data_IF_403165507327
#
_entry.id   IF_403165507327
#
_cell.length_a   1.000
_cell.length_b   1.000
_cell.length_c   1.000
_cell.angle_alpha   90.00
_cell.angle_beta   90.00
_cell.angle_gamma   90.00
#
_symmetry.space_group_name_H-M   'P 1'
#
loop_
_entity.id
_entity.type
_entity.pdbx_description
1 polymer ?
#
# COMPACT_ATOMS: atom_id res chain seq x y z
N UNK A 1 1.74 9.55 -65.85
CA UNK A 1 0.70 10.61 -65.30
C UNK A 1 1.26 10.49 -63.85
N UNK A 2 1.60 11.50 -64.06
CA UNK A 2 2.24 12.16 -62.44
C UNK A 2 1.72 12.33 -61.35
N UNK A 3 1.51 11.58 -60.48
CA UNK A 3 0.72 12.15 -59.10
C UNK A 3 1.39 13.71 -58.19
N UNK A 4 0.36 14.73 -58.71
CA UNK A 4 1.03 15.63 -57.74
C UNK A 4 0.43 15.77 -56.39
N UNK A 5 1.36 15.77 -56.00
CA UNK A 5 1.29 15.55 -54.32
C UNK A 5 0.36 17.05 -53.60
N UNK A 6 -0.34 16.98 -53.07
CA UNK A 6 -1.33 17.49 -52.72
C UNK A 6 -0.63 18.15 -50.90
N UNK A 7 0.04 19.50 -51.70
CA UNK A 7 0.96 20.47 -50.61
C UNK A 7 -0.19 21.35 -49.86
N UNK A 8 -0.71 21.00 -49.18
CA UNK A 8 -1.50 21.77 -48.44
C UNK A 8 -1.00 22.78 -47.48
N UNK A 9 -0.97 24.04 -48.01
CA UNK A 9 -0.21 24.66 -46.78
C UNK A 9 -1.03 25.32 -45.75
N UNK A 10 -2.28 24.54 -45.16
CA UNK A 10 -3.14 25.21 -44.33
C UNK A 10 -3.08 23.58 -43.30
N UNK A 11 -2.36 22.86 -43.72
CA UNK A 11 -2.68 21.50 -42.99
C UNK A 11 -1.90 21.62 -41.40
N UNK A 12 -2.86 21.45 -40.34
CA UNK A 12 -3.19 21.45 -38.81
C UNK A 12 -1.83 20.60 -38.55
N UNK A 13 -1.05 20.82 -37.36
CA UNK A 13 0.43 19.89 -37.46
C UNK A 13 -0.25 18.45 -36.62
N UNK A 14 -0.14 17.88 -36.96
CA UNK A 14 -0.78 16.16 -36.36
C UNK A 14 0.49 16.37 -35.39
N UNK A 15 -0.30 16.19 -33.87
CA UNK A 15 0.72 15.74 -32.80
C UNK A 15 1.07 13.66 -32.73
N UNK A 16 2.60 13.85 -32.45
CA UNK A 16 2.17 12.15 -32.63
C UNK A 16 1.77 11.54 -30.92
N UNK A 17 0.53 11.31 -31.18
CA UNK A 17 -0.29 10.65 -29.89
C UNK A 17 0.45 9.47 -29.93
N UNK A 18 1.15 9.68 -28.79
CA UNK A 18 1.30 7.65 -28.20
C UNK A 18 0.23 6.69 -28.63
N UNK A 19 0.32 6.03 -28.91
CA UNK A 19 -0.27 4.62 -29.20
C UNK A 19 -0.77 4.55 -27.75
N UNK A 20 -2.42 4.63 -27.55
CA UNK A 20 -2.92 3.95 -26.52
C UNK A 20 -2.75 2.58 -26.57
N UNK A 21 -1.58 1.95 -25.27
CA UNK A 21 -1.26 0.28 -25.39
C UNK A 21 -3.06 0.12 -25.12
N UNK A 22 -2.89 -1.24 -25.47
CA UNK A 22 -4.45 -1.97 -25.15
C UNK A 22 -4.89 -1.73 -24.18
N UNK A 23 -6.16 -1.13 -24.45
CA UNK A 23 -7.96 -0.84 -23.47
C UNK A 23 -7.80 -2.01 -22.94
N UNK A 24 -7.46 -2.88 -21.73
CA UNK A 24 -8.22 -3.87 -21.61
C UNK A 24 -9.65 -3.51 -21.10
N UNK A 25 -10.82 -3.69 -21.76
CA UNK A 25 -11.73 -3.72 -21.37
C UNK A 25 -12.44 -5.14 -20.39
N UNK A 26 -12.20 -4.62 -19.13
CA UNK A 26 -12.28 -5.74 -18.23
C UNK A 26 -14.05 -5.18 -17.56
N UNK A 27 -14.73 -5.84 -16.55
CA UNK A 27 -16.22 -5.50 -16.31
C UNK A 27 -15.98 -4.24 -15.75
N UNK A 28 -15.01 -3.94 -15.23
CA UNK A 28 -14.74 -2.55 -14.61
C UNK A 28 -15.10 -1.18 -15.25
N UNK A 29 -14.82 -1.00 -16.59
CA UNK A 29 -14.80 -0.31 -17.32
C UNK A 29 -13.82 0.21 -18.25
N UNK A 30 -13.14 1.44 -18.46
CA UNK A 30 -12.01 1.71 -19.38
C UNK A 30 -11.22 1.50 -18.01
N UNK A 31 -9.68 0.38 -18.05
CA UNK A 31 -8.30 0.56 -17.32
C UNK A 31 -7.89 1.71 -18.05
N UNK A 32 -6.96 2.13 -17.10
CA UNK A 32 -5.96 3.50 -17.22
C UNK A 32 -4.82 2.74 -16.95
N UNK A 33 -3.70 2.22 -18.00
CA UNK A 33 -2.30 2.03 -17.06
C UNK A 33 -1.79 2.96 -16.42
N UNK A 34 -1.03 2.57 -15.69
CA UNK A 34 -0.33 3.58 -14.15
C UNK A 34 -0.95 4.70 -13.55
N UNK A 35 -2.17 4.46 -14.02
CA UNK A 35 -3.20 5.03 -13.03
C UNK A 35 -3.48 6.65 -13.81
N UNK A 36 -4.70 7.14 -13.20
CA UNK A 36 -4.67 8.98 -13.48
C UNK A 36 -4.34 9.62 -12.36
N UNK A 37 -4.05 10.92 -12.47
CA UNK A 37 -4.24 11.74 -11.19
C UNK A 37 -5.41 11.95 -10.48
N UNK A 38 -5.72 12.50 -9.12
CA UNK A 38 -6.76 12.36 -9.17
C UNK A 38 -6.98 13.78 -7.87
N UNK A 39 -7.92 14.71 -7.79
CA UNK A 39 -7.99 15.45 -7.20
C UNK A 39 -7.83 15.48 -5.48
N UNK A 40 -6.72 16.34 -4.99
CA UNK A 40 -7.13 15.54 -3.17
C UNK A 40 -8.35 15.72 -2.40
N UNK A 41 -9.25 16.73 -2.77
CA UNK A 41 -10.75 15.75 -2.03
C UNK A 41 -10.71 14.18 -2.65
N UNK A 42 -10.69 13.60 -3.43
CA UNK A 42 -10.74 12.08 -3.75
C UNK A 42 -10.87 11.39 -2.46
N UNK A 43 -9.51 11.69 -1.45
CA UNK A 43 -9.79 10.73 -0.50
C UNK A 43 -10.74 10.85 0.10
N UNK A 44 -11.69 11.65 1.08
CA UNK A 44 -13.23 12.04 1.28
C UNK A 44 -14.05 11.31 0.43
N UNK A 45 -13.86 11.05 -0.87
CA UNK A 45 -14.86 10.48 -1.65
C UNK A 45 -14.36 9.31 -1.68
N UNK A 46 -13.26 8.83 -1.28
CA UNK A 46 -12.90 6.99 -1.38
C UNK A 46 -13.77 6.35 0.15
N UNK A 47 -13.35 7.09 1.36
CA UNK A 47 -14.14 7.26 2.18
C UNK A 47 -15.94 6.59 2.29
N UNK A 48 -15.79 7.68 1.73
CA UNK A 48 -17.62 7.75 1.34
C UNK A 48 -17.97 6.35 0.77
N UNK A 49 -17.31 5.80 -0.03
CA UNK A 49 -17.73 5.05 -1.10
C UNK A 49 -17.70 3.97 -0.54
N UNK A 50 -16.50 3.48 0.60
CA UNK A 50 -16.00 2.74 0.91
C UNK A 50 -17.47 2.24 2.68
N UNK A 51 -17.76 3.68 2.71
CA UNK A 51 -18.81 3.28 3.57
C UNK A 51 -20.49 2.83 2.89
N UNK A 52 -20.44 3.37 2.09
CA UNK A 52 -21.30 2.55 0.95
C UNK A 52 -21.16 1.34 0.71
N UNK A 53 -20.36 0.97 0.39
CA UNK A 53 -20.07 -0.59 0.60
C UNK A 53 -20.13 -1.08 1.91
N UNK A 54 -19.25 -1.12 3.30
CA UNK A 54 -20.07 -1.09 4.52
C UNK A 54 -21.34 -1.15 4.78
N UNK A 55 -21.85 -0.18 4.68
CA UNK A 55 -23.82 0.00 5.23
C UNK A 55 -24.30 -1.43 4.50
N UNK A 56 -23.97 -1.62 3.25
CA UNK A 56 -24.72 -2.98 2.41
C UNK A 56 -24.51 -4.30 3.45
N UNK A 57 -23.84 -4.55 4.01
CA UNK A 57 -23.61 -5.86 5.19
C UNK A 57 -22.41 -5.61 6.25
N UNK A 58 -22.74 -4.68 7.41
CA UNK A 58 -21.98 -4.43 8.39
C UNK A 58 -21.68 -5.53 9.12
N UNK A 59 -22.66 -6.32 9.36
CA UNK A 59 -21.84 -7.65 10.34
C UNK A 59 -20.97 -8.43 9.51
N UNK A 60 -21.12 -8.78 8.16
CA UNK A 60 -20.67 -9.78 7.57
C UNK A 60 -18.88 -8.67 7.09
N UNK A 61 -18.86 -7.44 7.07
CA UNK A 61 -17.15 -6.94 6.99
C UNK A 61 -16.78 -6.42 8.37
N UNK A 62 -17.14 -6.93 9.52
CA UNK A 62 -17.03 -6.57 10.34
C UNK A 62 -16.65 -8.44 10.81
N UNK A 63 -17.20 -9.20 10.31
CA UNK A 63 -16.91 -10.22 10.69
C UNK A 63 -15.28 -10.89 9.88
N UNK A 64 -15.60 -10.75 8.72
CA UNK A 64 -14.53 -11.17 7.66
C UNK A 64 -12.85 -10.22 8.22
N UNK A 65 -13.30 -8.90 9.00
CA UNK A 65 -12.07 -7.76 9.08
C UNK A 65 -11.65 -8.93 10.62
N UNK A 66 -12.25 -9.03 11.02
CA UNK A 66 -11.84 -9.95 12.40
C UNK A 66 -11.08 -11.28 11.90
N UNK A 67 -11.79 -11.86 11.49
CA UNK A 67 -11.29 -12.93 10.94
C UNK A 67 -9.78 -12.54 9.79
N UNK A 68 -9.54 -11.53 9.05
CA UNK A 68 -8.59 -11.04 8.13
C UNK A 68 -7.49 -10.71 9.47
N UNK A 69 -7.49 -9.74 10.55
CA UNK A 69 -7.06 -9.42 11.51
C UNK A 69 -6.56 -11.00 12.45
N UNK A 70 -7.37 -11.95 12.77
CA UNK A 70 -6.85 -13.13 14.02
C UNK A 70 -6.36 -14.01 12.68
N UNK A 71 -6.12 -14.00 11.63
CA UNK A 71 -5.39 -15.02 10.49
C UNK A 71 -4.34 -14.09 10.51
N UNK A 72 -4.18 -13.12 10.55
CA UNK A 72 -2.64 -11.97 10.24
C UNK A 72 -2.09 -12.38 11.23
N UNK A 73 -2.84 -12.23 12.73
CA UNK A 73 -2.21 -12.65 14.21
C UNK A 73 -1.58 -14.11 14.17
N UNK A 74 -2.54 -15.04 14.19
CA UNK A 74 -1.99 -16.34 14.07
C UNK A 74 -0.78 -16.65 13.48
N UNK A 75 -0.43 -16.04 12.41
CA UNK A 75 0.54 -16.48 11.41
C UNK A 75 2.01 -15.87 12.08
N UNK A 76 1.24 -14.87 12.94
CA UNK A 76 2.61 -13.91 13.45
C UNK A 76 3.22 -14.81 14.57
N UNK A 77 2.24 -15.43 15.35
CA UNK A 77 2.58 -15.90 16.53
C UNK A 77 4.11 -17.10 16.24
N UNK A 78 4.34 -17.71 15.54
CA UNK A 78 5.43 -18.60 15.51
C UNK A 78 6.42 -17.73 15.08
N UNK A 79 7.80 -18.00 15.94
CA UNK A 79 8.53 -17.14 15.95
C UNK A 79 9.49 -17.51 14.70
N UNK A 80 9.70 -16.41 13.64
CA UNK A 80 10.96 -16.82 13.03
C UNK A 80 10.07 -16.37 11.27
N UNK A 81 9.02 -17.81 11.62
CA UNK A 81 8.31 -18.09 10.53
C UNK A 81 7.05 -17.52 10.69
N UNK A 82 6.62 -16.98 11.42
CA UNK A 82 5.44 -16.25 11.57
C UNK A 82 5.29 -15.17 10.62
N UNK A 83 6.89 -14.22 11.49
CA UNK A 83 7.19 -13.16 10.48
C UNK A 83 6.78 -12.94 8.90
N UNK A 84 7.11 -14.38 8.66
CA UNK A 84 7.64 -14.84 7.03
C UNK A 84 6.29 -15.10 6.68
N UNK A 85 5.04 -16.35 7.10
CA UNK A 85 4.26 -16.06 7.09
C UNK A 85 3.29 -15.17 6.75
N UNK A 86 3.09 -14.04 7.99
CA UNK A 86 2.26 -13.21 7.88
C UNK A 86 2.51 -12.02 6.59
N UNK A 87 3.78 -11.46 6.37
CA UNK A 87 4.07 -11.25 4.84
C UNK A 87 3.95 -11.98 4.01
N UNK A 88 3.61 -12.87 3.63
CA UNK A 88 3.07 -13.78 2.38
C UNK A 88 1.51 -13.95 2.36
N UNK A 89 1.02 -14.29 3.81
CA UNK A 89 -0.42 -14.28 3.81
C UNK A 89 -1.59 -12.85 3.07
N UNK A 90 -0.72 -11.99 3.60
CA UNK A 90 -1.38 -10.18 3.54
C UNK A 90 -1.61 -9.95 2.05
N UNK A 91 -1.10 -10.54 0.95
CA UNK A 91 -1.45 -10.19 -0.50
C UNK A 91 -2.58 -11.03 -0.66
N UNK A 92 -2.75 -12.11 -0.06
CA UNK A 92 -3.59 -13.47 -0.57
C UNK A 92 -5.00 -12.34 -0.19
N UNK A 93 -5.17 -12.09 1.58
CA UNK A 93 -6.18 -11.58 2.25
C UNK A 93 -6.81 -10.10 1.15
N UNK A 94 -5.60 -9.78 1.52
CA UNK A 94 -5.86 -8.40 0.44
C UNK A 94 -6.95 -8.65 -0.77
N UNK A 95 -6.20 -9.27 -1.76
CA UNK A 95 -6.78 -10.21 -3.09
C UNK A 95 -8.47 -10.65 -2.64
N UNK A 96 -8.29 -11.63 -1.89
CA UNK A 96 -10.03 -11.82 -1.38
C UNK A 96 -10.92 -10.62 -1.25
N UNK A 97 -10.09 -10.17 -0.08
CA UNK A 97 -11.18 -8.41 0.22
C UNK A 97 -11.64 -8.11 -1.15
N UNK A 98 -10.74 -7.85 -2.29
CA UNK A 98 -10.62 -6.87 -3.08
C UNK A 98 -12.03 -7.89 -3.78
N UNK A 99 -11.90 -9.20 -4.07
CA UNK A 99 -12.99 -9.58 -5.15
C UNK A 99 -14.40 -9.62 -4.40
N UNK A 100 -14.54 -9.38 -2.63
CA UNK A 100 -15.55 -9.58 -1.60
C UNK A 100 -16.20 -7.79 -2.00
N UNK A 101 -15.29 -6.91 -2.16
CA UNK A 101 -15.93 -5.78 -2.50
C UNK A 101 -16.35 -5.83 -4.00
N UNK A 102 -16.27 -6.09 -5.41
CA UNK A 102 -16.07 -6.37 -6.23
C UNK A 102 -17.80 -6.73 -6.78
N UNK A 103 -17.80 -7.98 -5.81
CA UNK A 103 -18.80 -8.83 -5.20
C UNK A 103 -20.16 -7.90 -5.49
N UNK A 104 -19.82 -7.08 -4.26
CA UNK A 104 -20.78 -6.53 -3.57
C UNK A 104 -20.63 -5.01 -4.50
N UNK A 105 -19.87 -4.76 -5.33
CA UNK A 105 -20.15 -3.48 -6.07
C UNK A 105 -21.30 -3.94 -7.20
N UNK A 106 -21.11 -5.66 -7.66
CA UNK A 106 -21.89 -5.32 -8.44
C UNK A 106 -23.40 -7.04 -8.29
N UNK A 107 -23.98 -6.28 -6.81
CA UNK A 107 -24.63 -6.53 -6.68
C UNK A 107 -25.25 -7.86 -5.78
N UNK A 108 -24.07 -8.60 -5.78
CA UNK A 108 -24.20 -9.80 -4.89
C UNK A 108 -23.71 -9.85 -3.05
N UNK A 109 -23.20 -10.54 -2.42
CA UNK A 109 -23.65 -10.59 -1.36
C UNK A 109 -21.72 -10.65 -0.73
N UNK A 110 -21.17 -10.25 0.55
CA UNK A 110 -19.69 -10.35 0.86
C UNK A 110 -20.19 -12.01 1.35
N UNK A 111 -19.07 -12.93 1.45
CA UNK A 111 -18.98 -13.87 1.91
C UNK A 111 -17.81 -14.08 2.85
N UNK A 112 -17.70 -15.18 3.25
CA UNK A 112 -16.21 -15.35 4.26
C UNK A 112 -14.93 -16.03 3.30
N UNK A 113 -15.74 -16.71 2.41
CA UNK A 113 -15.21 -17.64 0.50
C UNK A 113 -14.67 -16.45 0.31
N UNK A 114 -14.46 -15.48 0.01
CA UNK A 114 -14.00 -14.27 -0.65
C UNK A 114 -12.48 -14.31 0.33
N UNK A 115 -11.98 -14.21 1.15
CA UNK A 115 -10.74 -14.20 2.06
C UNK A 115 -10.28 -14.73 1.54
N UNK A 116 -10.56 -16.00 1.09
CA UNK A 116 -9.51 -17.28 0.23
C UNK A 116 -9.78 -17.01 -1.30
N UNK A 117 -10.56 -15.98 -1.59
CA UNK A 117 -10.68 -16.74 -3.12
C UNK A 117 -9.29 -15.84 -4.37
N UNK A 118 -8.33 -15.39 -2.86
CA UNK A 118 -7.15 -15.10 -3.60
C UNK A 118 -6.48 -16.12 -4.41
N UNK A 119 -6.76 -17.59 -4.17
CA UNK A 119 -6.11 -18.65 -4.26
C UNK A 119 -5.88 -19.13 -5.72
N UNK A 120 -6.72 -18.40 -6.48
CA UNK A 120 -6.67 -18.51 -8.25
C UNK A 120 -5.32 -17.74 -8.98
N UNK A 121 -4.93 -17.12 -8.13
CA UNK A 121 -3.59 -15.69 -8.09
C UNK A 121 -2.25 -16.17 -7.63
N UNK A 122 -2.21 -17.51 -6.28
CA UNK A 122 -1.63 -17.97 -5.17
C UNK A 122 0.18 -17.86 -6.30
N UNK A 123 0.37 -17.96 -6.88
CA UNK A 123 1.96 -17.79 -7.61
C UNK A 123 2.01 -16.56 -7.58
N UNK A 124 1.62 -15.47 -8.04
CA UNK A 124 1.71 -14.17 -8.40
C UNK A 124 1.83 -13.16 -7.21
N UNK A 125 0.30 -14.13 -6.26
CA UNK A 125 0.28 -13.01 -4.62
C UNK A 125 1.60 -13.46 -4.13
N UNK A 126 1.66 -14.46 -3.84
CA UNK A 126 3.20 -15.28 -3.16
C UNK A 126 4.54 -14.73 -3.62
N UNK A 127 4.87 -14.25 -4.94
CA UNK A 127 5.82 -14.16 -5.51
C UNK A 127 5.75 -12.37 -4.78
N UNK A 128 4.86 -11.64 -5.00
CA UNK A 128 4.49 -10.09 -4.42
C UNK A 128 4.67 -9.94 -3.11
N UNK A 129 4.47 -11.06 -2.04
CA UNK A 129 4.88 -11.24 -0.47
C UNK A 129 6.52 -11.91 -0.47
N UNK A 130 7.21 -12.32 -1.06
CA UNK A 130 8.38 -12.71 -1.14
C UNK A 130 9.26 -11.67 -1.95
N UNK A 131 9.04 -10.76 -2.85
CA UNK A 131 9.23 -9.55 -2.78
C UNK A 131 9.76 -8.48 -2.35
N UNK A 132 7.98 -8.27 -1.60
CA UNK A 132 7.95 -7.53 -0.38
C UNK A 132 9.17 -7.67 0.91
N UNK A 133 9.26 -8.83 1.30
CA UNK A 133 10.03 -9.63 2.12
C UNK A 133 11.68 -9.47 1.99
N UNK A 134 11.98 -9.63 1.00
CA UNK A 134 13.21 -9.45 0.46
C UNK A 134 13.54 -8.29 0.54
N UNK A 135 12.71 -6.77 -0.23
CA UNK A 135 12.59 -5.49 0.04
C UNK A 135 13.20 -5.19 1.70
N UNK A 136 12.00 -5.73 2.71
CA UNK A 136 12.22 -5.35 3.87
C UNK A 136 13.32 -5.74 4.46
N UNK A 137 13.71 -6.96 4.74
CA UNK A 137 15.14 -7.75 4.67
C UNK A 137 16.44 -7.01 4.63
N UNK A 138 16.48 -6.00 3.32
CA UNK A 138 17.51 -5.55 2.66
C UNK A 138 17.43 -4.36 3.31
N UNK A 139 16.31 -3.53 3.78
CA UNK A 139 16.18 -2.34 4.31
C UNK A 139 16.39 -2.82 5.59
N UNK A 140 16.26 -4.09 6.25
CA UNK A 140 16.76 -3.80 7.68
C UNK A 140 18.28 -4.00 8.05
N UNK A 141 18.75 -4.48 6.67
CA UNK A 141 20.04 -5.06 6.53
C UNK A 141 20.77 -3.90 6.58
N UNK A 142 20.36 -2.56 5.74
CA UNK A 142 20.71 -1.33 5.51
C UNK A 142 20.67 -0.35 6.69
N UNK A 143 19.74 -0.33 8.01
CA UNK A 143 19.56 0.46 9.02
C UNK A 143 20.16 0.39 10.02
N UNK A 144 20.23 -1.24 9.99
CA UNK A 144 21.21 -1.77 10.69
C UNK A 144 22.94 -1.65 10.73
N UNK A 145 23.37 -1.68 9.65
CA UNK A 145 24.29 -1.27 9.25
C UNK A 145 25.00 0.42 9.46
N UNK A 146 23.71 1.23 8.95
CA UNK A 146 23.74 2.47 9.40
C UNK A 146 23.33 2.90 10.76
N UNK A 147 22.53 2.30 11.42
CA UNK A 147 22.67 2.47 12.97
C UNK A 147 24.20 1.78 13.64
N UNK A 148 24.40 0.85 13.41
CA UNK A 148 25.79 0.39 14.21
C UNK A 148 26.72 1.87 13.75
N UNK A 149 27.15 2.45 12.67
CA UNK A 149 27.88 3.18 12.04
C UNK A 149 27.51 4.79 12.85
N UNK A 150 26.24 4.84 13.28
CA UNK A 150 25.97 5.81 14.08
C UNK A 150 26.06 5.80 15.70
N UNK A 151 25.65 4.75 15.78
CA UNK A 151 25.51 4.63 17.57
C UNK A 151 26.33 3.57 18.15
N UNK A 152 27.40 2.83 17.17
CA UNK A 152 27.85 1.56 17.60
C UNK A 152 29.32 1.66 18.37
N UNK A 153 29.74 3.13 18.32
CA UNK A 153 31.00 3.62 19.12
C UNK A 153 30.25 4.13 20.18
N UNK A 154 29.59 4.39 20.49
CA UNK A 154 29.13 4.88 21.98
C UNK A 154 28.11 3.76 22.84
N UNK A 155 27.59 2.46 22.03
CA UNK A 155 27.30 1.28 22.68
C UNK A 155 28.78 0.53 22.80
N UNK A 156 29.82 0.46 22.15
CA UNK A 156 31.11 -0.42 22.71
C UNK A 156 31.81 0.58 23.59
N UNK A 157 31.70 1.79 23.79
CA UNK A 157 32.11 2.02 25.00
C UNK A 157 31.49 2.33 26.39
N UNK A 158 30.16 1.90 25.83
CA UNK A 158 29.30 1.84 27.07
C UNK A 158 29.62 0.31 27.56
N UNK A 159 29.88 -0.42 26.22
CA UNK A 159 29.58 -1.92 26.61
C UNK A 159 31.24 -2.73 27.38
N UNK A 160 32.17 -1.76 27.18
CA UNK A 160 33.33 -1.88 27.46
C UNK A 160 34.19 -1.22 28.38
N UNK A 161 33.35 -0.08 28.87
CA UNK A 161 33.16 0.68 30.27
C UNK A 161 34.49 1.76 30.39
N UNK A 162 34.22 2.42 29.22
CA UNK A 162 34.87 3.73 29.99
C UNK A 162 33.91 4.78 30.33
N UNK A 163 34.60 4.64 31.48
CA UNK A 163 34.20 5.34 32.91
C UNK A 163 34.13 6.94 32.32
N UNK A 164 33.51 7.64 32.12
CA UNK A 164 33.65 9.24 31.74
C UNK A 164 32.09 9.71 33.02
N UNK A 165 32.67 10.00 33.76
CA UNK A 165 31.40 11.35 34.45
C UNK A 165 32.04 12.73 34.10
N UNK A 166 31.55 12.84 33.17
CA UNK A 166 31.91 14.27 32.70
C UNK A 166 30.51 14.59 31.97
N UNK A 167 30.42 15.54 32.72
CA UNK A 167 29.01 16.01 32.32
C UNK A 167 28.73 16.38 30.74
N UNK A 168 29.58 17.16 30.59
CA UNK A 168 30.18 17.52 29.23
C UNK A 168 29.59 16.58 28.18
N UNK A 169 30.50 15.05 28.03
CA UNK A 169 30.43 14.37 27.50
C UNK A 169 29.37 13.41 27.20
N UNK A 170 28.64 13.32 28.75
CA UNK A 170 27.53 12.45 28.33
C UNK A 170 25.88 13.56 28.04
N UNK A 171 26.28 15.06 28.23
CA UNK A 171 25.44 15.70 27.34
C UNK A 171 25.43 15.64 25.83
N UNK A 172 26.94 15.46 25.23
CA UNK A 172 27.31 15.71 23.84
C UNK A 172 26.85 13.98 23.51
N UNK A 173 26.96 13.07 24.23
CA UNK A 173 26.80 11.80 23.81
C UNK A 173 24.87 12.00 23.39
N UNK A 174 23.96 12.41 24.89
CA UNK A 174 22.66 12.14 24.35
C UNK A 174 22.14 13.33 23.51
N UNK A 175 22.75 13.91 23.15
CA UNK A 175 22.35 14.88 21.82
C UNK A 175 22.62 14.19 20.75
N UNK A 176 24.21 13.66 20.25
CA UNK A 176 23.85 12.15 19.37
C UNK A 176 23.14 11.72 19.31
N UNK A 177 22.75 11.03 20.27
CA UNK A 177 21.52 9.74 19.81
C UNK A 177 20.31 10.35 20.03
N UNK A 178 19.83 11.90 19.85
CA UNK A 178 18.90 12.38 19.65
C UNK A 178 18.64 12.56 18.06
N UNK A 179 20.01 13.54 17.37
CA UNK A 179 20.48 13.66 16.06
C UNK A 179 20.23 12.20 15.37
N UNK A 180 20.87 11.02 15.78
CA UNK A 180 21.01 9.71 15.42
C UNK A 180 19.76 8.88 14.80
N UNK A 181 18.60 9.24 15.93
CA UNK A 181 17.84 8.58 16.05
C UNK A 181 16.73 9.00 15.26
N UNK A 182 16.40 10.47 15.35
CA UNK A 182 15.75 11.42 14.12
C UNK A 182 16.22 10.56 12.71
N UNK A 183 17.52 10.86 12.34
CA UNK A 183 18.50 10.13 10.90
C UNK A 183 17.95 8.83 10.75
N UNK A 184 18.14 7.73 11.48
CA UNK A 184 17.68 6.43 11.46
C UNK A 184 15.66 6.49 10.72
N UNK A 185 15.12 7.32 11.54
CA UNK A 185 13.82 7.38 11.24
C UNK A 185 13.44 7.71 10.36
N UNK A 186 14.03 8.72 10.15
CA UNK A 186 14.27 9.75 8.17
C UNK A 186 14.50 8.35 6.90
N UNK A 187 15.10 7.73 7.61
CA UNK A 187 16.23 6.76 6.07
C UNK A 187 15.21 5.50 6.33
N UNK A 188 14.43 5.43 7.57
CA UNK A 188 13.22 4.11 7.54
C UNK A 188 12.20 4.49 6.79
N UNK A 189 11.39 5.93 7.07
CA UNK A 189 10.45 6.12 6.13
C UNK A 189 10.71 6.43 4.55
N UNK A 190 12.00 7.09 4.51
CA UNK A 190 12.36 7.23 2.87
C UNK A 190 12.75 5.56 2.11
N UNK A 191 12.86 4.55 2.80
CA UNK A 191 13.04 3.71 1.96
C UNK A 191 11.66 2.87 2.25
N UNK A 192 11.14 3.05 3.29
CA UNK A 192 9.31 2.18 3.32
C UNK A 192 8.67 3.05 2.65
N UNK A 193 8.31 4.00 2.20
CA UNK A 193 7.67 4.55 1.55
C UNK A 193 7.26 4.31 0.30
N UNK A 194 8.79 4.20 -0.33
CA UNK A 194 8.18 3.32 -1.97
C UNK A 194 7.76 2.22 -1.90
N UNK A 195 8.37 1.16 -1.00
CA UNK A 195 8.08 -0.11 -0.84
C UNK A 195 6.63 -0.42 -0.52
N UNK A 196 5.61 0.03 0.81
CA UNK A 196 4.41 0.13 0.51
C UNK A 196 3.74 0.76 -0.40
N UNK A 197 3.92 2.12 -1.32
CA UNK A 197 3.78 2.43 -2.56
C UNK A 197 3.74 0.90 -3.67
N UNK A 198 5.09 0.53 -3.63
CA UNK A 198 4.94 -0.58 -4.86
C UNK A 198 3.84 -1.61 -3.79
N UNK A 199 3.34 -1.74 -3.00
CA UNK A 199 3.12 -3.22 -2.83
C UNK A 199 1.42 -2.40 -2.53
N UNK A 200 0.80 -1.44 -2.18
CA UNK A 200 -0.34 -0.64 -2.12
C UNK A 200 -1.67 -1.31 -3.13
N UNK A 201 -1.30 -1.11 -4.25
CA UNK A 201 -2.46 -1.77 -5.25
C UNK A 201 -2.01 -2.82 -5.81
N UNK A 202 -0.75 -3.90 -5.49
CA UNK A 202 -0.21 -5.00 -6.50
C UNK A 202 -0.95 -5.88 -6.32
N UNK A 203 -1.44 -6.68 -5.24
CA UNK A 203 -2.26 -7.59 -4.78
C UNK A 203 -3.77 -7.45 -5.95
N UNK A 204 -4.32 -6.25 -5.84
CA UNK A 204 -5.80 -6.13 -6.59
C UNK A 204 -5.23 -5.84 -8.01
N UNK A 205 -4.38 -5.34 -8.26
CA UNK A 205 -3.72 -5.23 -9.98
C UNK A 205 -3.51 -6.55 -10.42
N UNK A 206 -2.94 -7.30 -9.65
CA UNK A 206 -2.77 -8.99 -9.92
C UNK A 206 -4.27 -9.31 -10.37
N UNK A 207 -5.32 -9.25 -8.86
CA UNK A 207 -6.28 -10.12 -9.05
C UNK A 207 -7.36 -9.99 -10.24
N UNK A 208 -7.20 -8.40 -10.74
CA UNK A 208 -8.28 -7.84 -11.32
C UNK A 208 -7.84 -7.67 -13.02
N UNK A 209 -6.55 -7.38 -13.31
CA UNK A 209 -5.87 -7.28 -14.25
C UNK A 209 -4.82 -8.04 -14.49
N UNK A 210 -4.68 -9.04 -14.40
CA UNK A 210 -4.11 -10.26 -14.26
C UNK A 210 -2.14 -9.80 -14.57
N UNK A 211 -2.19 -9.10 -13.19
CA UNK A 211 -0.30 -8.28 -14.04
C UNK A 211 0.24 -9.52 -13.46
N UNK A 212 1.53 -9.71 -14.19
CA UNK A 212 2.82 -9.95 -13.46
C UNK A 212 3.51 -9.50 -11.86
N UNK A 213 3.79 -10.49 -11.07
CA UNK A 213 3.84 -9.33 -9.79
C UNK A 213 4.65 -8.11 -9.69
N UNK A 214 6.09 -8.24 -10.57
CA UNK A 214 6.74 -7.03 -10.85
C UNK A 214 5.72 -5.92 -11.20
N UNK A 215 5.82 -6.00 -12.45
CA UNK A 215 4.54 -4.85 -13.12
C UNK A 215 3.48 -4.33 -12.63
N UNK A 216 2.84 -4.83 -11.72
CA UNK A 216 1.59 -4.76 -10.52
C UNK A 216 2.61 -4.30 -9.63
N UNK A 217 3.18 -4.07 -9.00
CA UNK A 217 4.20 -3.07 -8.15
C UNK A 217 4.36 -1.99 -8.92
N UNK A 218 5.27 -1.81 -9.85
CA UNK A 218 5.83 -0.76 -10.55
C UNK A 218 4.62 0.06 -10.87
N UNK A 219 3.51 -0.42 -11.52
CA UNK A 219 2.28 0.18 -11.44
C UNK A 219 1.58 1.04 -10.18
N UNK A 220 1.56 0.18 -9.44
CA UNK A 220 1.09 0.84 -8.08
C UNK A 220 1.91 1.99 -8.01
N UNK A 221 3.34 1.36 -7.81
CA UNK A 221 4.39 2.44 -7.00
C UNK A 221 3.95 4.08 -8.25
N UNK A 222 3.99 4.05 -9.71
CA UNK A 222 3.80 5.20 -10.37
C UNK A 222 2.19 5.90 -10.09
N UNK A 223 1.67 5.10 -9.69
CA UNK A 223 0.02 5.37 -9.57
C UNK A 223 -0.45 6.11 -7.77
N UNK A 224 0.52 5.87 -7.00
CA UNK A 224 0.28 6.09 -5.71
C UNK A 224 1.77 7.57 -5.91
N UNK A 225 2.51 7.50 -6.60
CA UNK A 225 3.18 9.10 -6.62
C UNK A 225 2.83 9.53 -7.65
N UNK A 226 2.01 9.37 -8.43
CA UNK A 226 0.98 11.01 -8.78
C UNK A 226 0.13 11.43 -8.47
N UNK A 227 -0.67 10.73 -6.89
CA UNK A 227 -1.25 11.11 -6.04
C UNK A 227 -0.90 11.18 -4.81
N UNK A 228 0.39 11.29 -4.79
CA UNK A 228 0.81 12.06 -3.53
C UNK A 228 0.03 12.82 -2.13
N UNK A 229 -0.53 13.56 -2.91
CA UNK A 229 -1.70 14.67 -2.34
C UNK A 229 -2.89 13.63 -1.69
N UNK A 230 -3.65 12.90 -2.30
CA UNK A 230 -4.60 12.46 -2.47
C UNK A 230 -4.38 11.16 -0.99
N UNK A 231 -3.34 10.81 -1.16
CA UNK A 231 -2.58 9.64 -0.16
C UNK A 231 -1.87 10.37 1.15
N UNK A 232 -1.63 11.84 0.86
CA UNK A 232 -1.43 12.59 2.45
C UNK A 232 -2.48 12.71 2.82
N UNK A 233 -3.83 13.53 2.20
CA UNK A 233 -5.01 13.49 3.09
C UNK A 233 -5.98 12.17 3.77
N UNK A 234 -5.51 11.42 2.62
CA UNK A 234 -6.24 9.59 3.05
C UNK A 234 -5.60 9.69 4.66
N UNK A 235 -4.18 9.77 4.60
CA UNK A 235 -3.11 9.20 5.39
C UNK A 235 -4.00 10.26 7.12
N UNK A 236 -4.09 11.93 6.95
CA UNK A 236 -4.82 12.64 7.72
C UNK A 236 -6.46 11.70 7.92
N UNK A 237 -7.08 11.70 7.12
CA UNK A 237 -7.83 10.92 7.18
C UNK A 237 -8.74 9.72 8.45
N UNK A 238 -7.30 9.27 7.92
CA UNK A 238 -6.90 7.86 8.40
C UNK A 238 -7.19 7.61 10.13
N UNK A 239 -5.52 8.49 10.56
CA UNK A 239 -5.28 8.95 11.52
C UNK A 239 -6.42 9.43 12.72
N UNK A 240 -7.26 10.35 11.64
CA UNK A 240 -8.47 10.88 12.67
C UNK A 240 -9.27 9.78 12.78
N UNK A 241 -9.76 9.12 11.87
CA UNK A 241 -10.81 8.08 12.28
C UNK A 241 -10.29 6.71 13.52
N UNK A 242 -8.62 6.75 13.21
CA UNK A 242 -7.82 5.70 14.21
C UNK A 242 -8.31 6.15 15.47
N UNK A 243 -7.55 7.32 15.92
CA UNK A 243 -7.99 8.25 16.96
C UNK A 243 -9.37 8.17 17.55
N UNK A 244 -10.31 8.64 16.65
CA UNK A 244 -11.82 8.78 17.13
C UNK A 244 -12.24 7.29 17.33
N UNK A 245 -11.81 6.09 16.91
CA UNK A 245 -12.66 4.32 16.84
C UNK A 245 -11.47 3.91 17.83
N UNK A 246 -10.16 4.33 18.18
CA UNK A 246 -10.13 3.89 19.78
C UNK A 246 -10.46 4.64 21.03
N UNK A 247 -11.66 6.28 20.85
CA UNK A 247 -12.18 6.19 22.14
C UNK A 247 -13.17 5.45 22.79
N UNK A 248 -13.65 5.02 21.94
CA UNK A 248 -14.76 3.65 22.49
C UNK A 248 -14.40 2.45 23.19
N UNK A 249 -13.08 2.87 23.69
CA UNK A 249 -12.49 1.56 24.14
C UNK A 249 -11.90 0.89 23.33
N UNK A 250 -11.14 1.31 22.04
CA UNK A 250 -11.34 0.27 20.93
C UNK A 250 -12.42 -0.41 19.91
N UNK A 251 -13.95 -0.13 20.28
CA UNK A 251 -14.78 -0.64 19.62
C UNK A 251 -15.03 0.16 18.15
N UNK A 252 -14.82 1.15 18.06
CA UNK A 252 -15.06 1.93 16.74
C UNK A 252 -14.29 1.40 15.91
N UNK A 253 -12.85 0.90 15.85
CA UNK A 253 -12.08 0.15 15.23
C UNK A 253 -12.47 -1.32 14.41
N UNK A 254 -13.38 -1.46 14.81
CA UNK A 254 -14.47 -2.75 14.28
C UNK A 254 -15.08 -1.95 13.21
N UNK A 255 -15.52 -0.84 13.16
CA UNK A 255 -15.46 0.08 12.14
C UNK A 255 -14.56 0.82 10.81
N UNK A 256 -13.56 0.93 11.54
CA UNK A 256 -12.46 1.34 10.80
C UNK A 256 -11.72 0.47 10.33
N UNK A 257 -11.41 -0.82 10.57
CA UNK A 257 -10.84 -2.01 9.99
C UNK A 257 -11.30 -1.74 8.58
N UNK A 258 -12.44 -2.43 8.70
CA UNK A 258 -13.28 -2.91 7.51
C UNK A 258 -13.32 -1.54 6.53
N UNK A 259 -13.77 -0.02 6.91
CA UNK A 259 -13.98 0.62 6.03
C UNK A 259 -12.47 1.13 5.39
N UNK A 260 -11.65 0.56 6.31
CA UNK A 260 -9.83 0.80 5.56
C UNK A 260 -9.78 -0.05 4.39
N UNK A 261 -9.90 -1.09 4.73
CA UNK A 261 -9.64 -2.49 4.04
C UNK A 261 -10.93 -1.77 2.17
N UNK A 262 -11.81 -1.30 2.79
CA UNK A 262 -12.53 -1.03 1.41
C UNK A 262 -12.09 0.35 0.85
N UNK A 263 -11.99 1.27 1.62
CA UNK A 263 -10.79 1.86 1.25
C UNK A 263 -9.87 2.03 -0.25
N UNK A 264 -9.17 0.75 0.01
CA UNK A 264 -8.25 0.08 -0.75
C UNK A 264 -8.52 -0.16 -2.11
N UNK A 265 -10.44 -0.82 -2.11
CA UNK A 265 -10.79 -1.05 -3.25
C UNK A 265 -11.46 0.38 -3.84
N UNK A 266 -11.83 1.55 -3.32
CA UNK A 266 -12.31 2.33 -3.62
C UNK A 266 -11.50 3.62 -4.00
N UNK A 267 -10.55 3.64 -3.82
CA UNK A 267 -9.08 4.59 -4.09
C UNK A 267 -8.52 3.96 -5.61
N UNK A 268 -8.57 2.67 -5.64
CA UNK A 268 -8.04 1.45 -7.02
C UNK A 268 -9.18 2.10 -8.19
N UNK A 269 -10.76 1.51 -7.88
CA UNK A 269 -11.40 1.78 -8.69
C UNK A 269 -11.43 3.24 -8.86
N UNK A 270 -11.40 4.59 -8.47
CA UNK A 270 -11.14 5.85 -8.76
C UNK A 270 -9.52 6.41 -9.77
N UNK A 271 -8.65 5.49 -9.26
CA UNK A 271 -7.41 5.85 -9.91
C UNK A 271 -7.01 5.11 -11.33
N UNK A 272 -7.42 3.73 -11.34
CA UNK A 272 -7.63 2.74 -12.64
C UNK A 272 -8.28 2.84 -13.51
N UNK A 273 -9.92 3.46 -12.92
CA UNK A 273 -10.85 3.11 -13.98
C UNK A 273 -11.36 4.60 -14.31
N UNK A 274 -12.06 5.09 -15.65
CA UNK A 274 -12.56 6.08 -16.19
C UNK A 274 -13.97 5.89 -15.48
N UNK A 275 -14.92 6.63 -14.41
CA UNK A 275 -15.80 6.48 -14.52
C UNK A 275 -16.65 6.75 -15.78
#
# INVERSE_FOLDING_TARGET
MSNQSDNNPYAAPQSAVAPVGPTIRDDFGNFIPNGRSVPAGSAASWFGAAWELFKKSPMMWIFTTILFVLLSFIASIIPFFGWLAGNMLMPFLVGGMMIGCRTQEEGGDLNIDHLFAGKQHTGNLVMIGLIYIGFIVLIGIVVTIIAFGVFGGAALAAAFGSSQNDDVATAMALGGLGIGAILLFLIILALSIPLVMAVWFAPTLVVFNELKPFEAMKMSFKACLKNILPFFVYGLLYFVLMVLGMIPLLLGLLIVGPLILATLYTSYRDIFYAQ
#
